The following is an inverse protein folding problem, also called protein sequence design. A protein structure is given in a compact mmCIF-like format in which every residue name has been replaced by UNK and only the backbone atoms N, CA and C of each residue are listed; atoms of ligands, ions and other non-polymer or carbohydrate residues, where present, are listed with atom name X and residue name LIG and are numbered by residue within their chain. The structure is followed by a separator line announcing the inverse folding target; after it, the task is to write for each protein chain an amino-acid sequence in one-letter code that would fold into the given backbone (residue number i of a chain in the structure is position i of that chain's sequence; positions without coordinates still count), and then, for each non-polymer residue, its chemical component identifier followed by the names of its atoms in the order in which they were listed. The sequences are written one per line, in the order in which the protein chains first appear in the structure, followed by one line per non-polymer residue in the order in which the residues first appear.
data_IF_577443268368
#
_entry.id   IF_577443268368
#
_cell.length_a   1.000
_cell.length_b   1.000
_cell.length_c   1.000
_cell.angle_alpha   90.00
_cell.angle_beta   90.00
_cell.angle_gamma   90.00
#
_symmetry.space_group_name_H-M   'P 1'
#
loop_
_entity.id
_entity.type
_entity.pdbx_description
1 polymer ?
#
# COMPACT_ATOMS: atom_id res chain seq x y z
N UNK A 1 -31.58 25.10 -1.86
CA UNK A 1 -30.08 24.06 -2.24
C UNK A 1 -29.69 23.52 -0.61
N UNK A 2 -29.95 22.03 -1.13
CA UNK A 2 -29.79 21.37 -0.05
C UNK A 2 -28.03 21.37 0.46
N UNK A 3 -27.81 21.23 1.58
CA UNK A 3 -25.91 20.97 2.20
C UNK A 3 -25.54 19.62 1.69
N UNK A 4 -26.40 18.57 0.63
CA UNK A 4 -25.28 17.72 1.09
C UNK A 4 -24.16 17.79 -0.48
N UNK A 5 -24.73 18.27 -1.48
CA UNK A 5 -23.87 18.26 -2.79
C UNK A 5 -22.53 19.28 -2.54
N UNK A 6 -22.48 19.60 -1.08
CA UNK A 6 -20.80 21.01 -1.16
C UNK A 6 -20.24 19.20 -0.53
N UNK A 7 -20.73 18.61 0.09
CA UNK A 7 -20.03 17.93 0.60
C UNK A 7 -19.83 16.55 0.00
N UNK A 8 -20.88 16.02 -1.00
CA UNK A 8 -20.45 15.14 -1.20
C UNK A 8 -19.39 15.28 -2.49
N UNK A 9 -18.82 16.32 -3.08
CA UNK A 9 -18.03 17.44 -4.20
C UNK A 9 -16.79 17.38 -2.62
N UNK A 10 -16.48 17.53 -1.77
CA UNK A 10 -15.24 17.40 -1.21
C UNK A 10 -14.86 16.33 -0.71
N UNK A 11 -15.78 15.09 -0.57
CA UNK A 11 -15.49 14.12 -0.49
C UNK A 11 -14.78 13.79 -1.50
N UNK A 12 -15.27 13.71 -3.03
CA UNK A 12 -14.91 12.95 -4.09
C UNK A 12 -13.29 13.65 -4.32
N UNK A 13 -13.06 15.39 -4.22
CA UNK A 13 -11.88 15.64 -4.52
C UNK A 13 -10.83 15.50 -2.99
N UNK A 14 -11.07 14.81 -1.78
CA UNK A 14 -10.37 14.14 -1.07
C UNK A 14 -9.91 12.89 -1.83
N UNK A 15 -10.93 12.46 -1.90
CA UNK A 15 -10.42 11.05 -2.48
C UNK A 15 -9.56 10.70 -3.91
N UNK A 16 -10.02 11.70 -4.78
CA UNK A 16 -8.78 12.11 -5.74
C UNK A 16 -7.76 12.43 -5.38
N UNK A 17 -7.60 13.34 -4.67
CA UNK A 17 -6.60 13.85 -3.92
C UNK A 17 -5.29 12.63 -3.22
N UNK A 18 -6.32 12.31 -2.31
CA UNK A 18 -5.40 11.01 -1.66
C UNK A 18 -5.09 9.70 -2.45
N UNK A 19 -5.60 9.28 -3.54
CA UNK A 19 -5.38 8.41 -4.64
C UNK A 19 -4.07 8.69 -5.27
N UNK A 20 -3.89 10.38 -6.26
CA UNK A 20 -3.10 10.98 -6.48
C UNK A 20 -1.95 11.04 -5.94
N UNK A 21 -1.54 11.61 -4.30
CA UNK A 21 -0.68 11.56 -3.83
C UNK A 21 -0.07 10.00 -3.09
N UNK A 22 -0.67 8.88 -2.87
CA UNK A 22 -0.42 7.60 -2.76
C UNK A 22 0.15 7.16 -3.89
N UNK A 23 -0.28 7.45 -4.99
CA UNK A 23 0.15 7.35 -6.31
C UNK A 23 1.67 7.20 -6.56
N UNK A 24 2.43 8.33 -6.18
CA UNK A 24 3.45 9.15 -6.35
C UNK A 24 4.69 8.29 -5.52
N UNK A 25 4.67 7.42 -4.76
CA UNK A 25 5.86 6.70 -4.15
C UNK A 25 4.97 5.28 -3.03
N UNK A 26 5.79 4.32 -2.43
CA UNK A 26 5.31 3.32 -1.93
C UNK A 26 5.35 3.91 -0.55
N UNK A 27 6.25 5.02 -0.68
CA UNK A 27 6.09 5.59 1.52
C UNK A 27 5.07 6.46 1.37
N UNK A 28 4.22 7.28 0.31
CA UNK A 28 3.55 7.84 -0.09
C UNK A 28 1.93 7.50 0.21
N UNK A 29 1.54 6.06 0.01
CA UNK A 29 1.07 5.19 -0.04
C UNK A 29 0.92 4.77 1.50
N UNK A 30 2.03 4.80 2.33
CA UNK A 30 2.38 3.74 3.59
C UNK A 30 1.93 4.88 4.28
N UNK A 31 2.11 6.43 4.14
CA UNK A 31 1.21 7.16 5.27
C UNK A 31 -0.15 7.16 5.19
N UNK A 32 -0.67 7.29 3.65
CA UNK A 32 -1.77 8.08 3.92
C UNK A 32 -2.73 6.67 3.92
N UNK A 33 -2.35 5.33 3.70
CA UNK A 33 -3.94 4.32 3.85
C UNK A 33 -2.98 3.32 4.48
N UNK A 34 -2.07 3.32 4.79
CA UNK A 34 -1.53 2.41 6.29
C UNK A 34 -0.84 3.45 7.06
N UNK A 35 -1.24 4.38 8.25
CA UNK A 35 -1.08 5.20 8.85
C UNK A 35 -1.53 4.26 10.10
N UNK A 36 -2.45 3.23 10.43
CA UNK A 36 -2.23 2.81 11.35
C UNK A 36 -1.18 1.93 12.02
N UNK A 37 -0.10 1.29 10.60
CA UNK A 37 1.14 1.02 10.41
C UNK A 37 2.15 1.48 10.83
N UNK A 38 2.38 3.22 10.54
CA UNK A 38 3.12 3.98 10.39
C UNK A 38 3.04 4.92 11.29
N UNK A 39 2.79 4.49 12.82
CA UNK A 39 2.80 5.59 14.16
C UNK A 39 3.77 6.34 14.35
N UNK A 40 5.09 6.16 13.89
CA UNK A 40 6.61 6.83 14.25
C UNK A 40 6.84 6.90 12.65
N UNK A 41 7.73 8.37 12.69
CA UNK A 41 8.41 8.40 11.94
C UNK A 41 9.26 7.53 11.17
N UNK A 42 8.91 7.33 10.19
CA UNK A 42 10.00 6.52 9.04
C UNK A 42 11.28 7.15 9.71
N UNK A 43 12.75 5.85 9.94
CA UNK A 43 13.74 5.61 10.48
C UNK A 43 14.79 6.61 9.08
N UNK A 44 15.85 6.72 8.73
CA UNK A 44 16.51 6.73 7.26
C UNK A 44 16.45 5.47 7.02
N UNK A 45 16.67 3.95 7.54
CA UNK A 45 16.68 3.08 6.54
C UNK A 45 15.27 2.48 6.11
N UNK A 46 14.28 3.20 6.72
CA UNK A 46 13.03 2.87 6.25
C UNK A 46 12.42 3.65 4.44
N UNK A 47 13.33 5.22 4.79
CA UNK A 47 13.20 5.87 3.65
C UNK A 47 14.20 5.48 2.57
N UNK A 48 15.14 4.90 2.94
CA UNK A 48 16.13 4.05 1.86
C UNK A 48 15.47 3.26 1.34
N UNK A 49 14.98 2.11 1.99
CA UNK A 49 14.12 0.89 1.90
C UNK A 49 13.47 1.65 0.52
N UNK A 50 12.25 2.16 0.96
CA UNK A 50 11.43 2.84 0.24
C UNK A 50 11.64 3.43 -1.26
N UNK A 51 12.62 4.36 -0.82
CA UNK A 51 12.99 5.18 -2.57
C UNK A 51 13.98 4.11 -3.47
N UNK A 52 14.25 3.06 -2.61
CA UNK A 52 15.15 1.59 -3.53
C UNK A 52 14.10 1.14 -4.57
N UNK A 53 13.55 0.77 -3.64
CA UNK A 53 11.81 0.47 -3.88
C UNK A 53 11.03 0.83 -4.88
N UNK A 54 11.14 2.31 -5.33
CA UNK A 54 9.96 3.28 -5.91
C UNK A 54 11.11 2.60 -7.38
N UNK A 55 12.32 3.48 -7.23
CA UNK A 55 13.48 3.16 -8.49
C UNK A 55 13.49 2.07 -9.15
N UNK A 56 13.44 0.74 -8.49
CA UNK A 56 13.41 -0.81 -9.18
C UNK A 56 12.00 -0.95 -9.97
N UNK A 57 10.76 -0.42 -9.27
CA UNK A 57 9.54 -0.15 -10.48
C UNK A 57 10.22 0.74 -11.63
N UNK A 58 10.31 2.08 -11.53
CA UNK A 58 10.84 2.74 -12.37
C UNK A 58 11.60 2.34 -13.00
N UNK A 59 12.68 1.57 -13.02
CA UNK A 59 13.52 1.02 -13.95
C UNK A 59 13.06 -0.49 -15.18
N UNK A 60 11.95 -0.29 -14.31
CA UNK A 60 10.62 -1.79 -15.14
C UNK A 60 11.72 -3.08 -15.43
N UNK A 61 12.98 -3.49 -14.26
CA UNK A 61 13.88 -4.00 -14.48
C UNK A 61 14.59 -4.73 -13.32
N UNK A 62 14.78 -5.25 -12.35
CA UNK A 62 15.94 -5.51 -11.24
C UNK A 62 15.78 -6.38 -10.58
N UNK A 63 16.82 -7.21 -9.60
CA UNK A 63 16.57 -7.67 -8.55
C UNK A 63 17.17 -6.76 -7.40
N UNK A 64 16.43 -6.89 -6.47
CA UNK A 64 16.94 -5.94 -5.56
C UNK A 64 17.20 -7.55 -4.50
N UNK A 65 18.14 -7.33 -3.36
CA UNK A 65 18.40 -7.71 -2.01
C UNK A 65 18.57 -6.66 -1.37
N UNK A 66 17.65 -6.95 0.33
CA UNK A 66 17.80 -5.88 1.45
C UNK A 66 18.44 -6.63 2.53
N UNK A 67 19.52 -6.19 3.06
CA UNK A 67 20.02 -6.94 4.39
C UNK A 67 19.61 -5.58 5.28
N UNK A 68 18.78 -6.22 6.19
CA UNK A 68 18.28 -5.08 7.72
C UNK A 68 18.19 -5.63 8.97
N UNK A 69 18.28 -5.07 9.73
CA UNK A 69 18.02 -6.00 11.09
C UNK A 69 16.85 -6.36 11.31
N UNK A 70 16.77 -7.20 12.33
CA UNK A 70 15.00 -7.65 12.70
C UNK A 70 14.43 -7.16 13.34
N UNK A 71 13.43 -6.62 13.40
CA UNK A 71 12.30 -6.00 14.70
C UNK A 71 12.15 -4.93 13.50
N UNK A 72 12.92 -4.38 12.72
CA UNK A 72 12.51 -3.12 11.78
C UNK A 72 11.54 -2.88 10.78
N UNK A 73 10.25 -3.45 10.95
CA UNK A 73 8.88 -3.44 10.04
C UNK A 73 9.34 -3.76 8.55
N UNK A 74 10.27 -4.85 8.55
CA UNK A 74 10.60 -4.93 6.72
C UNK A 74 9.25 -5.38 5.92
N UNK A 75 8.97 -6.33 6.78
CA UNK A 75 7.69 -7.31 6.29
C UNK A 75 6.34 -6.32 5.76
N UNK A 76 6.31 -5.33 6.53
CA UNK A 76 5.21 -4.11 6.42
C UNK A 76 5.66 -3.30 5.77
N UNK A 77 6.78 -2.87 5.01
CA UNK A 77 7.43 -2.47 4.27
C UNK A 77 7.49 -2.48 2.43
N UNK A 78 7.95 -3.81 2.87
CA UNK A 78 7.93 -5.20 1.33
C UNK A 78 6.62 -6.03 1.24
N UNK A 79 6.33 -6.75 1.88
CA UNK A 79 5.46 -7.63 1.64
C UNK A 79 4.31 -6.92 1.61
N UNK A 80 3.75 -5.95 2.42
CA UNK A 80 2.22 -5.07 2.91
C UNK A 80 2.25 -3.92 2.15
N UNK A 81 2.46 -2.93 2.10
CA UNK A 81 2.78 -1.65 1.91
C UNK A 81 3.15 -1.14 0.37
N UNK A 82 4.50 -1.72 -0.28
CA UNK A 82 4.71 -2.11 -1.66
C UNK A 82 3.85 -2.89 -2.44
N UNK A 83 3.50 -4.08 -1.99
CA UNK A 83 2.54 -4.98 -2.23
C UNK A 83 1.41 -4.31 -2.94
N UNK A 84 0.46 -3.97 -1.52
CA UNK A 84 -0.34 -3.34 -2.30
C UNK A 84 -0.54 -2.10 -2.98
N UNK A 85 1.03 -1.14 -2.67
CA UNK A 85 0.92 -0.31 -3.90
C UNK A 85 0.70 -0.38 -5.09
N UNK A 86 1.34 -2.01 -5.72
CA UNK A 86 1.83 -2.57 -6.61
C UNK A 86 0.86 -3.05 -7.38
N UNK A 87 -0.69 -3.43 -6.28
CA UNK A 87 -1.80 -4.16 -6.80
C UNK A 87 -2.52 -2.76 -7.29
N UNK A 88 -2.51 -2.20 -6.54
CA UNK A 88 -3.74 -0.46 -6.30
C UNK A 88 -3.64 -0.10 -7.85
N UNK A 89 -2.26 0.30 -7.71
CA UNK A 89 -1.72 0.87 -8.95
C UNK A 89 -1.65 0.87 -10.41
N UNK A 90 -2.13 -1.01 -10.33
CA UNK A 90 -1.87 -1.70 -11.41
C UNK A 90 -0.54 -1.62 -12.00
N UNK A 91 0.21 -1.11 -11.03
CA UNK A 91 2.00 -1.39 -11.50
C UNK A 91 2.13 -2.65 -11.87
N UNK A 92 2.20 -3.67 -10.83
CA UNK A 92 2.27 -5.31 -11.09
C UNK A 92 1.32 -5.76 -11.19
N UNK A 93 0.91 -6.92 -12.31
CA UNK A 93 -0.32 -7.64 -12.81
C UNK A 93 -0.27 -9.23 -11.90
N UNK A 94 0.78 -9.55 -11.38
CA UNK A 94 1.03 -10.38 -10.61
C UNK A 94 2.00 -9.92 -9.75
N UNK A 95 1.88 -10.74 -8.43
CA UNK A 95 3.08 -9.99 -7.40
C UNK A 95 2.69 -11.99 -6.67
N UNK A 96 3.74 -11.96 -6.21
CA UNK A 96 4.40 -13.41 -5.85
C UNK A 96 5.28 -12.92 -4.53
N UNK A 97 4.24 -13.59 -3.53
CA UNK A 97 4.52 -13.45 -1.72
C UNK A 97 5.60 -14.80 -1.66
N UNK A 98 6.67 -14.90 -0.89
CA UNK A 98 8.09 -15.98 -0.98
C UNK A 98 8.28 -15.97 0.38
N UNK A 99 8.06 -16.54 1.43
CA UNK A 99 9.03 -16.74 2.50
C UNK A 99 9.35 -18.34 3.03
N UNK A 100 10.13 -17.99 4.00
CA UNK A 100 11.01 -19.78 4.27
C UNK A 100 10.23 -20.23 5.29
N UNK A 101 8.31 -19.83 5.31
CA UNK A 101 7.91 -20.94 6.28
C UNK A 101 6.51 -20.92 5.38
N UNK A 102 5.89 -22.02 5.57
CA UNK A 102 4.34 -21.88 4.83
C UNK A 102 3.89 -20.72 5.69
N UNK A 103 3.67 -20.89 7.23
CA UNK A 103 3.30 -20.17 8.38
C UNK A 103 3.26 -18.31 8.07
N UNK A 104 4.59 -18.28 7.86
CA UNK A 104 4.86 -16.83 7.34
C UNK A 104 4.23 -15.91 5.73
N UNK A 105 4.18 -17.09 4.99
CA UNK A 105 3.64 -16.34 3.76
C UNK A 105 2.10 -16.51 4.00
N UNK A 106 1.19 -17.44 4.51
CA UNK A 106 -0.83 -17.38 5.14
C UNK A 106 -0.54 -15.81 5.80
N UNK A 107 0.27 -15.55 7.27
CA UNK A 107 -0.01 -14.38 7.83
C UNK A 107 0.73 -13.11 6.86
N UNK A 108 1.33 -12.93 5.97
CA UNK A 108 1.90 -12.01 4.65
C UNK A 108 0.14 -11.95 4.05
N UNK A 109 -0.45 -13.20 3.58
CA UNK A 109 -1.50 -13.01 2.36
C UNK A 109 -2.76 -12.52 3.57
N UNK A 110 -2.89 -13.07 5.13
CA UNK A 110 -3.75 -12.46 5.33
C UNK A 110 -3.64 -11.20 6.03
N UNK A 111 -2.33 -10.66 6.31
CA UNK A 111 -2.55 -8.81 6.32
C UNK A 111 -2.74 -8.32 5.03
N UNK A 112 -2.16 -8.29 3.56
CA UNK A 112 -2.75 -8.07 2.75
C UNK A 112 -4.37 -8.66 2.30
N UNK A 113 -4.45 -9.05 2.58
CA UNK A 113 -6.40 -9.38 2.19
C UNK A 113 -7.25 -8.77 3.73
N UNK A 114 -6.58 -8.49 4.68
CA UNK A 114 -7.56 -7.75 5.67
C UNK A 114 -7.28 -6.03 6.02
N UNK A 115 -6.56 -5.83 4.90
CA UNK A 115 -6.13 -4.22 4.74
C UNK A 115 -6.96 -4.13 3.54
N UNK A 116 -7.06 -5.30 2.75
CA UNK A 116 -8.23 -4.70 1.04
C UNK A 116 -9.54 -5.03 1.21
N UNK A 117 -9.92 -5.55 2.48
CA UNK A 117 -11.62 -5.49 3.02
C UNK A 117 -11.66 -4.84 4.30
N UNK A 118 -10.93 -4.46 5.39
CA UNK A 118 -10.79 -3.44 6.32
C UNK A 118 -10.43 -2.25 6.18
N UNK A 119 -9.69 -2.11 5.49
CA UNK A 119 -9.30 0.01 5.66
C UNK A 119 -10.16 0.55 5.10
N UNK A 120 -11.41 1.38 5.82
CA UNK A 120 -11.87 2.36 5.74
C UNK A 120 -11.50 3.11 4.16
N UNK A 121 -10.51 3.50 4.33
CA UNK A 121 -9.40 4.81 3.22
C UNK A 121 -9.83 3.30 1.98
N UNK A 122 -8.95 2.75 2.41
CA UNK A 122 -8.75 1.55 0.69
C UNK A 122 -10.32 1.10 0.34
N UNK A 123 -11.20 0.86 0.64
CA UNK A 123 -12.62 0.81 0.86
C UNK A 123 -13.04 1.98 -0.31
N UNK A 124 -12.82 2.92 0.69
CA UNK A 124 -13.43 4.63 -0.12
C UNK A 124 -13.10 4.89 -1.72
N UNK A 125 -11.49 4.73 -1.45
CA UNK A 125 -10.56 5.17 -2.64
C UNK A 125 -10.36 4.09 -3.44
N UNK A 126 -10.66 2.76 -3.42
CA UNK A 126 -10.38 1.70 -4.64
C UNK A 126 -11.52 0.25 -4.28
N UNK A 127 -12.81 0.68 -4.47
CA UNK A 127 -13.66 0.11 -4.31
C UNK A 127 -13.70 -0.96 -5.95
N UNK A 128 -12.90 -1.15 -6.81
CA UNK A 128 -12.65 -1.59 -7.80
C UNK A 128 -11.56 -3.00 -6.97
N UNK A 129 -10.83 -2.70 -6.02
CA UNK A 129 -9.99 -3.53 -5.74
C UNK A 129 -9.98 -4.15 -4.81
N UNK A 130 -11.02 -3.64 -4.15
CA UNK A 130 -11.50 -4.29 -2.52
C UNK A 130 -12.86 -4.98 -2.51
N UNK A 131 -13.45 -4.73 -3.49
CA UNK A 131 -14.74 -5.39 -3.43
C UNK A 131 -14.92 -6.27 -5.16
N UNK A 132 -15.21 -7.67 -4.40
CA UNK A 132 -15.58 -8.63 -5.87
C UNK A 132 -16.89 -7.95 -6.73
N UNK A 133 -16.82 -7.83 -8.00
CA UNK A 133 -17.32 -7.65 -8.91
C UNK A 133 -18.75 -8.28 -8.78
N UNK A 134 -20.09 -7.71 -8.10
CA UNK A 134 -21.08 -8.50 -7.98
C UNK A 134 -21.39 -9.03 -6.83
N UNK A 135 -21.85 -8.77 -5.74
CA UNK A 135 -22.45 -9.21 -5.09
C UNK A 135 -24.18 -8.73 -4.74
#
# INVERSE_FOLDING_TARGET
MGPNKYLAKVHADLRHQRRTLGGLSPQAFAKIYLSHHCQLPFSRMHKEVFATLAELFDKRQGRLAIAAPRGHAKSTIVSLAFVLWCVLYGKEKLVFLVSATREQVILLLKDVKSELQNNSLLLEDFPEACQPEGT
#
